data_IF_634081200783
#
_entry.id   IF_634081200783
#
_cell.length_a   1.000
_cell.length_b   1.000
_cell.length_c   1.000
_cell.angle_alpha   90.00
_cell.angle_beta   90.00
_cell.angle_gamma   90.00
#
_symmetry.space_group_name_H-M   'P 1'
#
loop_
_entity.id
_entity.type
_entity.pdbx_description
1 polymer ?
#
# COMPACT_ATOMS: atom_id res chain seq x y z
N UNK A 1 -5.26 27.45 -5.94
CA UNK A 1 -5.09 27.28 -4.72
C UNK A 1 -3.95 25.92 -4.63
N UNK A 2 -3.01 25.76 -4.15
CA UNK A 2 -2.17 24.94 -3.98
C UNK A 2 -2.63 23.49 -3.43
N UNK A 3 -2.23 22.38 -3.71
CA UNK A 3 -2.59 21.36 -3.15
C UNK A 3 -1.67 20.95 -1.34
N UNK A 4 -2.75 20.78 -0.24
CA UNK A 4 -1.91 21.15 0.80
C UNK A 4 -2.21 19.65 1.09
N UNK A 5 -1.18 19.11 2.32
CA UNK A 5 -1.57 17.44 2.45
C UNK A 5 -2.19 17.53 3.83
N UNK A 6 -2.30 18.80 4.91
CA UNK A 6 -3.26 18.73 6.23
C UNK A 6 -4.04 20.11 5.96
N UNK A 7 -4.21 20.65 4.98
CA UNK A 7 -4.88 21.23 4.41
C UNK A 7 -4.11 22.90 4.75
N UNK A 8 -4.80 24.39 4.19
CA UNK A 8 -4.28 25.40 4.11
C UNK A 8 -3.67 25.85 5.07
N UNK A 9 -4.72 25.63 6.37
CA UNK A 9 -4.29 26.52 7.81
C UNK A 9 -3.29 26.22 8.14
N UNK A 10 -2.29 27.67 8.78
CA UNK A 10 -1.17 26.94 9.05
C UNK A 10 -1.34 26.34 10.39
N UNK A 11 -2.32 26.46 11.31
CA UNK A 11 -2.31 25.78 12.46
C UNK A 11 -2.68 24.31 12.52
N UNK A 12 -3.06 23.57 11.31
CA UNK A 12 -3.00 22.08 11.04
C UNK A 12 -1.58 21.56 10.95
N UNK A 13 -0.42 22.51 10.97
CA UNK A 13 1.13 21.93 10.63
C UNK A 13 1.39 22.00 12.19
N UNK A 14 0.92 22.78 13.26
CA UNK A 14 1.38 22.71 14.57
C UNK A 14 0.99 21.50 15.33
N UNK A 15 2.24 21.82 15.98
CA UNK A 15 2.71 20.34 17.15
C UNK A 15 2.94 20.88 18.08
N UNK A 16 2.78 21.88 18.75
CA UNK A 16 3.14 22.99 20.39
C UNK A 16 2.41 21.76 20.90
N UNK A 17 1.36 21.01 20.95
CA UNK A 17 0.48 20.23 21.63
C UNK A 17 1.31 18.55 21.95
N UNK A 18 1.69 18.11 20.88
CA UNK A 18 2.66 17.27 20.86
C UNK A 18 2.69 16.22 19.67
N UNK A 19 3.41 15.72 19.00
CA UNK A 19 3.55 15.15 17.69
C UNK A 19 2.31 14.26 17.08
N UNK A 20 2.17 13.34 18.05
CA UNK A 20 0.98 12.20 18.18
C UNK A 20 -0.40 12.66 17.89
N UNK A 21 -0.71 14.18 19.03
CA UNK A 21 -2.08 14.76 19.03
C UNK A 21 -2.45 15.06 18.05
N UNK A 22 -1.62 15.68 16.85
CA UNK A 22 -1.66 16.13 15.27
C UNK A 22 -2.24 15.10 14.53
N UNK A 23 -3.75 15.00 14.20
CA UNK A 23 -3.92 13.94 13.15
C UNK A 23 -3.32 13.44 12.21
N UNK A 24 -3.04 14.71 11.18
CA UNK A 24 -2.06 14.96 9.99
C UNK A 24 -1.39 14.42 10.50
N UNK A 25 -0.36 14.40 11.34
CA UNK A 25 1.16 13.67 11.41
C UNK A 25 1.16 12.42 11.50
N UNK A 26 -0.17 11.99 12.21
CA UNK A 26 -0.53 10.24 12.47
C UNK A 26 -0.51 9.78 11.37
N UNK A 27 -1.59 10.58 10.30
CA UNK A 27 -2.04 9.79 8.74
C UNK A 27 -0.76 10.19 8.08
N UNK A 28 0.45 10.99 8.38
CA UNK A 28 1.58 11.25 7.53
C UNK A 28 2.36 10.08 8.34
N UNK A 29 2.08 9.08 9.26
CA UNK A 29 3.04 8.39 9.48
C UNK A 29 2.37 7.19 9.41
N UNK A 30 1.32 6.88 8.90
CA UNK A 30 0.47 5.62 8.18
C UNK A 30 0.83 5.40 6.80
N UNK A 31 1.36 6.54 5.92
CA UNK A 31 1.82 6.53 4.70
C UNK A 31 3.01 5.74 4.35
N UNK A 32 4.53 6.25 5.99
CA UNK A 32 5.58 5.49 5.47
C UNK A 32 5.48 4.25 5.46
N UNK A 33 5.17 3.29 6.36
CA UNK A 33 5.03 1.63 5.96
C UNK A 33 4.81 1.12 4.36
N UNK A 34 3.42 1.84 3.74
CA UNK A 34 3.32 1.32 2.68
C UNK A 34 4.18 1.46 1.21
N UNK A 35 5.13 2.87 1.55
CA UNK A 35 5.59 3.28 0.65
C UNK A 35 7.10 2.72 0.95
N UNK A 36 7.27 2.71 1.80
CA UNK A 36 8.78 1.51 2.13
C UNK A 36 9.02 0.45 1.68
N UNK A 37 7.38 -0.46 1.74
CA UNK A 37 7.27 -2.30 0.66
C UNK A 37 7.18 -1.59 -0.39
N UNK A 38 6.03 -0.81 -0.89
CA UNK A 38 6.28 -0.51 -2.25
C UNK A 38 7.78 -0.28 -2.51
N UNK A 39 8.55 0.50 -2.10
CA UNK A 39 10.13 0.54 -2.45
C UNK A 39 10.79 -0.08 -2.40
N UNK A 40 10.42 -1.43 -1.44
CA UNK A 40 11.41 -2.61 -1.53
C UNK A 40 10.93 -3.64 -2.56
N UNK A 41 9.70 -3.67 -2.68
CA UNK A 41 9.05 -4.65 -3.33
C UNK A 41 9.06 -4.25 -5.08
N UNK A 42 9.10 -3.34 -5.66
CA UNK A 42 9.49 -2.57 -7.08
C UNK A 42 10.30 -3.22 -7.88
N UNK A 43 11.73 -2.65 -7.37
CA UNK A 43 13.19 -3.39 -8.01
C UNK A 43 12.86 -4.57 -7.62
N UNK A 44 12.08 -5.91 -6.89
CA UNK A 44 12.25 -7.21 -7.27
C UNK A 44 11.14 -7.80 -8.05
N UNK A 45 10.13 -7.07 -8.18
CA UNK A 45 9.15 -7.11 -9.27
C UNK A 45 9.99 -6.92 -10.53
N UNK A 46 10.45 -5.78 -11.06
CA UNK A 46 11.44 -5.86 -12.14
C UNK A 46 12.10 -6.98 -12.24
N UNK A 47 13.21 -7.49 -11.32
CA UNK A 47 13.99 -8.12 -11.86
C UNK A 47 13.26 -9.33 -12.20
N UNK A 48 12.62 -9.83 -11.25
CA UNK A 48 12.06 -10.83 -11.42
C UNK A 48 11.03 -10.95 -12.96
N UNK A 49 10.35 -10.00 -13.23
CA UNK A 49 9.97 -9.98 -14.78
C UNK A 49 10.93 -9.71 -15.67
N UNK A 50 11.80 -9.22 -15.77
CA UNK A 50 13.00 -9.77 -16.76
C UNK A 50 13.71 -10.67 -16.71
N UNK A 51 13.77 -11.49 -15.63
CA UNK A 51 14.48 -13.12 -15.08
C UNK A 51 13.44 -13.67 -16.48
N UNK A 52 12.37 -13.77 -15.91
CA UNK A 52 10.85 -14.69 -16.55
C UNK A 52 10.85 -14.65 -17.83
N UNK A 53 10.91 -13.28 -18.33
CA UNK A 53 11.07 -12.92 -20.07
C UNK A 53 12.43 -13.45 -20.71
N UNK A 54 13.61 -13.70 -20.17
CA UNK A 54 14.99 -14.39 -20.37
C UNK A 54 14.77 -16.06 -20.48
N UNK A 55 13.96 -17.04 -19.34
CA UNK A 55 14.06 -17.96 -18.90
C UNK A 55 12.73 -18.72 -19.54
N UNK A 56 11.76 -18.41 -20.47
CA UNK A 56 10.55 -19.12 -20.98
C UNK A 56 10.70 -20.60 -21.14
N UNK A 57 11.63 -21.64 -21.34
CA UNK A 57 12.31 -22.13 -21.61
C UNK A 57 11.97 -23.75 -20.34
N UNK A 58 12.43 -23.19 -18.83
CA UNK A 58 12.39 -23.85 -18.04
C UNK A 58 11.17 -23.92 -17.39
N UNK A 59 9.95 -23.96 -17.60
CA UNK A 59 8.83 -24.14 -16.61
C UNK A 59 8.69 -25.53 -16.03
N UNK A 60 9.21 -25.61 -14.75
CA UNK A 60 8.88 -26.90 -14.18
C UNK A 60 7.91 -27.01 -13.08
N UNK A 61 6.83 -27.61 -13.80
CA UNK A 61 5.14 -27.19 -13.42
C UNK A 61 4.71 -27.52 -11.79
N UNK A 62 5.52 -27.16 -10.99
CA UNK A 62 5.36 -27.42 -9.54
C UNK A 62 4.52 -26.31 -8.81
N UNK A 63 3.28 -25.77 -9.32
CA UNK A 63 2.96 -24.66 -8.33
C UNK A 63 2.92 -24.79 -6.50
N UNK A 64 3.41 -24.86 -6.03
CA UNK A 64 3.48 -25.45 -4.22
C UNK A 64 3.04 -24.03 -3.75
N UNK A 65 1.47 -24.20 -3.34
CA UNK A 65 1.31 -23.18 -2.32
C UNK A 65 1.75 -22.90 -0.64
N UNK A 66 2.46 -22.37 -0.58
CA UNK A 66 2.51 -22.07 1.23
C UNK A 66 1.11 -22.47 1.85
N UNK A 67 1.81 -22.97 3.18
CA UNK A 67 0.69 -23.13 4.36
C UNK A 67 -0.20 -21.78 4.41
N UNK A 68 -0.59 -22.24 4.71
CA UNK A 68 -2.39 -20.44 4.60
C UNK A 68 -2.66 -19.56 3.94
N UNK A 69 -2.12 -20.16 2.25
CA UNK A 69 -2.46 -19.67 1.36
C UNK A 69 -4.22 -19.13 1.23
N UNK A 70 -4.64 -19.70 1.38
CA UNK A 70 -6.20 -19.60 1.25
C UNK A 70 -6.66 -18.41 2.21
N UNK A 71 -6.62 -18.42 3.54
CA UNK A 71 -6.40 -17.62 4.53
C UNK A 71 -5.99 -15.94 4.49
N UNK A 72 -4.62 -16.04 3.91
CA UNK A 72 -4.06 -15.03 3.20
C UNK A 72 -4.85 -14.52 2.23
N UNK A 73 -5.29 -14.75 1.33
CA UNK A 73 -5.71 -14.06 0.29
C UNK A 73 -7.39 -13.49 0.50
N UNK A 74 -8.37 -14.34 1.46
CA UNK A 74 -9.44 -13.81 2.38
C UNK A 74 -9.11 -12.32 2.49
N UNK A 75 -7.59 -12.63 4.14
CA UNK A 75 -7.86 -11.31 4.14
C UNK A 75 -7.04 -9.99 3.71
N UNK A 76 -6.28 -10.18 2.37
CA UNK A 76 -6.32 -9.58 1.84
C UNK A 76 -6.86 -9.08 0.86
N UNK A 77 -8.38 -9.75 0.74
CA UNK A 77 -9.67 -9.11 -0.27
C UNK A 77 -10.04 -8.22 0.56
N UNK A 78 -10.38 -8.81 1.72
CA UNK A 78 -11.34 -8.22 2.79
C UNK A 78 -10.05 -6.88 3.36
N UNK A 79 -9.00 -6.57 3.24
CA UNK A 79 -8.39 -5.19 3.53
C UNK A 79 -8.97 -4.94 2.13
N UNK A 80 -8.71 -5.17 1.13
CA UNK A 80 -8.57 -4.51 -0.26
C UNK A 80 -9.92 -3.38 0.04
N UNK A 81 -11.00 -4.21 -0.14
CA UNK A 81 -12.41 -4.16 0.20
C UNK A 81 -12.40 -2.41 1.70
N UNK A 82 -11.86 -2.74 2.60
CA UNK A 82 -11.61 -1.79 3.54
C UNK A 82 -11.02 -0.51 3.23
N UNK A 83 -9.62 -0.57 2.67
CA UNK A 83 -9.09 0.12 1.69
C UNK A 83 -9.74 1.18 0.98
N UNK A 84 -10.83 0.17 -0.18
CA UNK A 84 -12.03 1.12 -0.57
C UNK A 84 -13.25 2.25 0.01
N UNK A 85 -13.88 1.60 1.01
CA UNK A 85 -14.32 2.10 1.81
C UNK A 85 -13.45 3.42 2.34
N UNK A 86 -12.14 3.32 2.78
CA UNK A 86 -11.71 4.80 3.73
C UNK A 86 -11.54 5.56 2.26
N UNK A 87 -11.43 4.82 0.98
CA UNK A 87 -11.06 5.98 0.46
C UNK A 87 -12.37 6.81 -0.51
N UNK A 88 -13.37 5.76 -0.01
CA UNK A 88 -14.78 6.95 -0.22
C UNK A 88 -15.16 7.36 1.01
N UNK A 89 -14.89 7.66 1.94
CA UNK A 89 -14.86 8.10 3.33
C UNK A 89 -14.22 9.54 3.12
N UNK A 90 -12.69 9.10 2.99
CA UNK A 90 -12.17 10.52 2.61
C UNK A 90 -12.31 11.56 1.37
N UNK A 91 -12.83 11.04 0.57
CA UNK A 91 -13.25 11.60 -0.82
C UNK A 91 -14.58 12.10 -0.04
N UNK A 92 -15.49 11.47 0.33
CA UNK A 92 -16.86 12.18 0.71
C UNK A 92 -16.55 13.53 1.98
N UNK A 93 -15.80 13.22 2.84
CA UNK A 93 -14.89 13.94 4.12
C UNK A 93 -14.12 15.28 3.26
N UNK A 94 -13.83 15.34 2.49
CA UNK A 94 -12.79 16.31 1.81
C UNK A 94 -13.84 17.00 1.18
N UNK A 95 -15.05 16.58 0.23
CA UNK A 95 -16.16 16.99 -0.56
C UNK A 95 -16.57 18.31 0.62
N UNK A 96 -16.94 18.04 2.00
CA UNK A 96 -17.40 18.60 2.90
C UNK A 96 -16.47 20.43 3.36
N UNK A 97 -15.00 20.20 3.13
CA UNK A 97 -14.21 20.83 3.63
C UNK A 97 -14.37 22.15 3.08
N UNK A 98 -14.07 23.53 3.02
CA UNK A 98 -13.56 24.35 2.53
C UNK A 98 -11.88 24.25 1.32
N UNK A 99 -11.66 23.43 2.03
CA UNK A 99 -9.74 23.19 1.86
C UNK A 99 -9.61 21.99 1.90
N UNK A 100 -8.78 21.60 0.60
CA UNK A 100 -8.16 20.21 0.19
C UNK A 100 -7.44 19.46 0.82
N UNK A 101 -7.77 18.58 1.98
CA UNK A 101 -6.80 17.77 2.74
C UNK A 101 -6.71 16.13 2.54
N UNK A 102 -5.57 16.12 1.46
CA UNK A 102 -5.01 14.98 0.61
C UNK A 102 -4.94 13.89 2.18
N UNK A 103 -4.37 14.21 3.51
CA UNK A 103 -4.41 13.27 4.10
C UNK A 103 -5.59 12.34 4.62
N UNK A 104 -6.85 12.37 4.29
CA UNK A 104 -8.14 12.21 4.48
C UNK A 104 -8.16 10.73 3.68
N UNK A 105 -7.63 10.52 2.70
CA UNK A 105 -7.54 9.85 1.35
C UNK A 105 -6.11 9.16 0.76
N UNK A 106 -5.54 9.79 1.17
CA UNK A 106 -4.22 9.34 0.50
C UNK A 106 -3.00 8.32 1.35
N UNK A 107 -3.40 8.02 2.45
CA UNK A 107 -3.09 6.88 3.38
C UNK A 107 -3.32 5.86 2.50
N UNK A 108 -4.92 6.05 2.73
CA UNK A 108 -5.81 5.18 2.18
C UNK A 108 -5.43 4.14 0.67
N UNK A 109 -5.44 5.54 -0.37
CA UNK A 109 -5.01 5.31 -2.01
C UNK A 109 -3.46 4.15 -1.93
N UNK A 110 -2.99 4.72 -1.48
CA UNK A 110 -1.41 4.52 -1.02
C UNK A 110 -1.50 2.42 -0.05
N UNK A 111 -1.85 2.67 0.74
CA UNK A 111 -2.65 1.15 1.55
C UNK A 111 -3.01 0.11 0.28
N UNK A 112 -4.15 0.59 -0.77
CA UNK A 112 -4.29 0.02 -1.28
C UNK A 112 -3.24 -0.39 -2.68
N UNK A 113 -2.83 0.33 -2.96
CA UNK A 113 -1.55 -0.12 -4.24
C UNK A 113 -0.50 -0.95 -3.76
N UNK A 114 -0.34 -0.31 -1.90
CA UNK A 114 0.99 -1.26 -1.45
C UNK A 114 -0.06 -3.17 -1.19
N UNK A 115 -0.77 -2.96 -1.18
CA UNK A 115 -2.06 -4.23 -1.00
C UNK A 115 -1.85 -5.25 -2.03
N UNK A 116 -2.07 -4.29 -3.57
CA UNK A 116 -2.01 -4.69 -4.51
C UNK A 116 -0.78 -5.19 -5.16
N UNK A 117 0.09 -4.24 -4.89
CA UNK A 117 1.40 -4.98 -5.13
C UNK A 117 2.03 -5.72 -4.23
N UNK A 118 1.84 -6.33 -2.73
CA UNK A 118 1.93 -7.41 -2.20
C UNK A 118 1.37 -8.61 -2.70
N UNK A 119 -0.10 -8.53 -3.19
CA UNK A 119 -0.63 -9.77 -3.73
C UNK A 119 0.26 -10.02 -5.10
N UNK A 120 0.69 -9.55 -5.70
CA UNK A 120 1.38 -9.33 -7.67
C UNK A 120 3.02 -10.32 -6.89
N UNK A 121 3.31 -9.46 -5.77
CA UNK A 121 4.74 -10.07 -5.14
C UNK A 121 4.36 -11.51 -4.83
N UNK A 122 3.45 -11.65 -3.85
CA UNK A 122 3.09 -12.93 -3.28
C UNK A 122 3.24 -14.14 -4.65
N UNK A 123 2.47 -13.85 -5.70
CA UNK A 123 2.06 -14.65 -6.80
C UNK A 123 3.20 -14.92 -7.34
N UNK A 124 4.46 -14.00 -7.78
CA UNK A 124 5.46 -13.88 -8.35
C UNK A 124 6.35 -14.85 -7.42
N UNK A 125 6.41 -14.83 -6.28
CA UNK A 125 7.37 -15.49 -4.94
C UNK A 125 6.92 -17.30 -5.27
N UNK A 126 5.15 -17.19 -5.42
CA UNK A 126 4.70 -18.24 -5.02
C UNK A 126 5.27 -19.28 -6.18
N UNK A 127 4.90 -18.55 -7.55
CA UNK A 127 5.27 -19.64 -8.96
C UNK A 127 6.70 -19.70 -9.12
N UNK A 128 7.53 -18.34 -8.13
CA UNK A 128 9.10 -18.93 -8.73
C UNK A 128 8.97 -19.60 -7.60
N UNK A 129 8.89 -20.80 -6.52
CA UNK A 129 9.04 -21.47 -5.49
C UNK A 129 10.74 -20.90 -4.56
N UNK A 130 10.72 -19.64 -4.28
CA UNK A 130 11.59 -19.11 -3.72
C UNK A 130 11.35 -18.60 -2.23
N UNK A 131 11.36 -18.96 -1.64
CA UNK A 131 10.86 -18.96 -0.29
C UNK A 131 11.55 -17.69 0.57
N UNK A 132 12.76 -18.10 0.64
CA UNK A 132 13.87 -16.61 1.12
C UNK A 132 13.69 -15.31 0.78
N UNK A 133 12.45 -15.14 -0.18
CA UNK A 133 12.46 -13.83 -0.29
C UNK A 133 10.94 -13.10 0.20
N UNK A 134 10.48 -14.15 0.75
CA UNK A 134 9.06 -13.66 1.67
C UNK A 134 9.51 -12.78 2.69
N UNK A 135 8.98 -11.44 2.69
CA UNK A 135 9.32 -10.06 3.46
C UNK A 135 7.62 -10.25 4.79
#
# INVERSE_FOLDING_TARGET
MSLSFCGNNISSYNINDGVLQNSCFVDALNLVPHVFLLFITFPILFIGWGSQSSKVQIHHNTWLHFPGHNLRWILTFALLFVHVCEIAEGIVSDSRRESRHLHLFMPAVMGFVATTTSIVYYHNIETSNFPKLLL
#
